data_IF_269724402804
#
_entry.id   IF_269724402804
#
_cell.length_a   1.000
_cell.length_b   1.000
_cell.length_c   1.000
_cell.angle_alpha   90.00
_cell.angle_beta   90.00
_cell.angle_gamma   90.00
#
_symmetry.space_group_name_H-M   'P 1'
#
loop_
_entity.id
_entity.type
_entity.pdbx_description
1 polymer ?
#
# COMPACT_ATOMS: atom_id res chain seq x y z
N UNK A 1 21.49 -3.03 -23.85
CA UNK A 1 21.21 -3.49 -22.13
C UNK A 1 21.22 -2.08 -21.22
N UNK A 2 19.65 -2.24 -20.71
CA UNK A 2 19.46 -1.44 -19.85
C UNK A 2 20.55 -0.82 -18.97
N UNK A 3 20.56 0.35 -18.64
CA UNK A 3 21.65 1.32 -17.81
C UNK A 3 20.55 0.61 -16.57
N UNK A 4 21.11 -0.49 -15.53
CA UNK A 4 21.05 -1.01 -14.55
C UNK A 4 21.17 0.06 -13.39
N UNK A 5 21.74 1.10 -13.34
CA UNK A 5 22.04 2.45 -12.46
C UNK A 5 21.34 3.26 -12.40
N UNK A 6 20.24 3.39 -13.71
CA UNK A 6 19.49 4.73 -13.22
C UNK A 6 18.03 4.29 -12.42
N UNK A 7 18.02 3.05 -12.29
CA UNK A 7 17.00 2.58 -11.07
C UNK A 7 17.47 3.17 -9.97
N UNK A 8 18.37 2.81 -9.98
CA UNK A 8 18.92 3.32 -8.50
C UNK A 8 19.40 4.72 -7.97
N UNK A 9 19.81 4.60 -9.18
CA UNK A 9 19.64 6.80 -9.17
C UNK A 9 18.24 7.28 -9.10
N UNK A 10 17.57 7.20 -9.62
CA UNK A 10 16.04 7.09 -9.30
C UNK A 10 15.33 7.49 -8.02
N UNK A 11 15.87 6.08 -7.40
CA UNK A 11 15.32 5.69 -5.85
C UNK A 11 16.33 5.90 -4.82
N UNK A 12 17.29 6.88 -5.31
CA UNK A 12 18.64 7.58 -4.41
C UNK A 12 17.46 9.04 -4.22
N UNK A 13 17.22 9.46 -5.81
CA UNK A 13 16.53 11.24 -5.53
C UNK A 13 15.22 11.06 -4.65
N UNK A 14 14.58 9.95 -5.47
CA UNK A 14 13.28 9.83 -3.62
C UNK A 14 13.33 9.74 -2.72
N UNK A 15 14.36 9.06 -1.87
CA UNK A 15 14.76 8.70 -0.61
C UNK A 15 15.35 9.62 0.30
N UNK A 16 16.01 10.76 -0.59
CA UNK A 16 17.07 11.87 -0.23
C UNK A 16 16.69 12.58 1.04
N UNK A 17 15.25 12.90 1.61
CA UNK A 17 15.01 13.27 2.30
C UNK A 17 13.65 12.80 3.64
N UNK A 18 13.75 11.20 3.51
CA UNK A 18 13.17 10.44 4.54
C UNK A 18 14.09 9.35 4.57
N UNK A 19 15.33 8.69 4.05
CA UNK A 19 16.12 7.70 4.14
C UNK A 19 17.30 8.14 3.76
N UNK A 20 18.47 8.64 4.43
CA UNK A 20 20.00 8.76 4.42
C UNK A 20 20.05 7.70 3.59
N UNK A 21 20.26 6.32 4.56
CA UNK A 21 20.64 5.21 4.56
C UNK A 21 20.19 4.79 3.07
N UNK A 22 19.37 4.67 2.39
CA UNK A 22 18.88 3.86 1.28
C UNK A 22 19.38 4.89 0.08
N UNK A 23 19.35 6.36 0.46
CA UNK A 23 19.65 7.20 -0.60
C UNK A 23 20.96 6.65 -0.76
N UNK A 24 21.76 6.66 0.42
CA UNK A 24 23.91 6.17 0.11
C UNK A 24 23.97 4.64 -0.44
N UNK A 25 22.63 4.16 -0.06
CA UNK A 25 23.02 2.46 -1.03
C UNK A 25 22.81 2.66 -1.66
N UNK A 26 21.57 3.56 -2.42
CA UNK A 26 21.43 3.46 -3.96
C UNK A 26 22.88 3.83 -4.91
N UNK A 27 23.26 5.09 -4.47
CA UNK A 27 24.51 5.25 -4.88
C UNK A 27 25.44 4.46 -4.66
N UNK A 28 26.05 4.06 -3.99
CA UNK A 28 26.78 2.65 -3.61
C UNK A 28 26.23 1.66 -4.83
N UNK A 29 25.52 0.88 -4.92
CA UNK A 29 25.08 0.37 -5.71
C UNK A 29 25.21 0.28 -7.39
N UNK A 30 24.79 1.78 -7.74
CA UNK A 30 25.17 2.19 -8.91
C UNK A 30 26.33 2.52 -9.27
N UNK A 31 27.39 2.75 -8.23
CA UNK A 31 28.98 3.16 -8.90
C UNK A 31 29.61 1.67 -8.78
N UNK A 32 29.16 0.02 -8.40
CA UNK A 32 29.81 -0.84 -8.09
C UNK A 32 29.42 -1.82 -8.91
N UNK A 33 30.04 -2.46 -10.03
CA UNK A 33 29.46 -3.22 -11.17
C UNK A 33 29.22 -4.52 -10.09
N UNK A 34 30.25 -4.95 -9.57
CA UNK A 34 29.77 -6.47 -8.62
C UNK A 34 28.07 -6.37 -8.07
N UNK A 35 27.68 -5.70 -7.51
CA UNK A 35 26.85 -5.13 -6.66
C UNK A 35 25.73 -5.32 -7.67
N UNK A 36 25.67 -4.22 -9.24
CA UNK A 36 25.06 -4.00 -10.30
C UNK A 36 24.79 -5.76 -10.84
N UNK A 37 25.89 -6.54 -11.18
CA UNK A 37 25.45 -7.76 -11.50
C UNK A 37 24.83 -9.06 -10.62
N UNK A 38 24.89 -8.60 -9.11
CA UNK A 38 24.13 -8.97 -8.43
C UNK A 38 22.94 -8.39 -8.65
N UNK A 39 22.42 -7.41 -8.75
CA UNK A 39 21.52 -6.79 -9.19
C UNK A 39 20.24 -7.62 -10.24
N UNK A 40 21.52 -8.12 -11.54
CA UNK A 40 21.21 -8.74 -12.85
C UNK A 40 19.99 -9.76 -12.45
N UNK A 41 20.19 -10.24 -11.12
CA UNK A 41 18.84 -11.60 -10.71
C UNK A 41 17.98 -11.35 -10.57
N UNK A 42 17.65 -9.92 -10.25
CA UNK A 42 16.35 -9.59 -10.38
C UNK A 42 15.57 -9.45 -11.95
N UNK A 43 14.18 -10.07 -11.99
CA UNK A 43 13.84 -9.74 -13.64
C UNK A 43 13.21 -8.49 -14.00
N UNK A 44 13.77 -8.29 -15.28
CA UNK A 44 13.08 -7.16 -16.02
C UNK A 44 11.97 -6.62 -15.73
N UNK A 45 10.94 -7.15 -15.40
CA UNK A 45 9.43 -6.77 -15.02
C UNK A 45 9.30 -5.89 -13.78
N UNK A 46 10.23 -6.36 -12.81
CA UNK A 46 10.15 -5.74 -11.47
C UNK A 46 10.88 -4.64 -11.05
N UNK A 47 10.37 -3.56 -10.37
CA UNK A 47 11.59 -2.20 -9.49
C UNK A 47 12.98 -3.09 -8.66
N UNK A 48 14.32 -3.13 -9.67
CA UNK A 48 15.47 -3.88 -9.27
C UNK A 48 16.15 -2.77 -8.54
N UNK A 49 15.74 -1.99 -7.75
CA UNK A 49 16.47 -1.34 -6.89
C UNK A 49 15.65 -1.59 -5.73
N UNK A 50 14.57 -1.40 -5.47
CA UNK A 50 13.10 -1.78 -4.41
C UNK A 50 13.56 -3.08 -3.73
N UNK A 51 13.60 -4.17 -4.84
CA UNK A 51 13.49 -5.77 -4.95
C UNK A 51 15.25 -5.77 -4.18
N UNK A 52 16.24 -5.16 -4.85
CA UNK A 52 17.45 -5.33 -3.90
C UNK A 52 17.59 -4.84 -3.03
N UNK A 53 17.17 -4.13 -2.58
CA UNK A 53 17.18 -3.05 -1.21
C UNK A 53 16.42 -3.90 -0.13
N UNK A 54 15.32 -4.43 -0.05
CA UNK A 54 14.51 -4.75 0.37
C UNK A 54 15.35 -6.14 0.64
N UNK A 55 15.73 -6.92 -0.43
CA UNK A 55 16.38 -8.33 0.17
C UNK A 55 17.71 -7.96 0.97
N UNK A 56 18.43 -7.60 0.51
CA UNK A 56 19.10 -6.94 1.70
C UNK A 56 19.08 -6.60 3.18
N UNK A 57 17.68 -6.26 3.62
CA UNK A 57 17.26 -5.31 4.39
C UNK A 57 16.84 -6.82 5.01
N UNK A 58 16.23 -7.43 4.25
CA UNK A 58 15.53 -8.65 4.91
C UNK A 58 16.35 -9.97 5.22
N UNK A 59 17.49 -10.13 4.57
CA UNK A 59 18.41 -10.98 5.34
C UNK A 59 19.51 -10.24 6.50
N UNK A 60 19.36 -8.91 6.73
CA UNK A 60 20.15 -7.73 7.56
C UNK A 60 18.94 -8.44 8.97
N UNK A 61 17.50 -7.91 8.53
CA UNK A 61 16.95 -8.81 9.32
C UNK A 61 16.68 -10.33 9.97
N UNK A 62 17.48 -10.92 9.68
CA UNK A 62 17.06 -12.36 10.40
C UNK A 62 18.31 -12.10 11.26
N UNK A 63 19.08 -10.98 11.84
CA UNK A 63 19.73 -11.10 13.03
C UNK A 63 21.43 -11.94 12.66
N UNK A 64 22.11 -11.54 11.18
CA UNK A 64 23.10 -11.83 10.98
C UNK A 64 24.11 -11.23 11.58
N UNK A 65 25.37 -11.82 12.04
CA UNK A 65 26.22 -11.29 12.60
C UNK A 65 27.08 -10.77 11.35
N UNK A 66 27.19 -9.19 11.01
CA UNK A 66 27.59 -8.51 9.84
C UNK A 66 27.76 -7.31 10.15
N UNK A 67 28.72 -6.15 10.22
CA UNK A 67 29.07 -5.06 10.39
C UNK A 67 27.54 -3.90 9.30
N UNK A 68 27.74 -4.46 8.40
CA UNK A 68 26.16 -3.88 7.23
C UNK A 68 24.88 -3.59 8.59
N UNK A 69 24.59 -4.16 9.43
CA UNK A 69 23.78 -4.10 10.38
C UNK A 69 23.52 -3.34 11.07
N UNK A 70 24.79 -2.62 11.55
CA UNK A 70 24.88 -1.47 12.30
C UNK A 70 24.72 -0.31 11.83
N UNK A 71 24.08 -0.26 10.25
CA UNK A 71 23.43 1.07 9.69
C UNK A 71 22.21 0.79 9.90
N UNK A 72 21.38 -0.27 10.03
CA UNK A 72 19.94 -0.59 9.96
C UNK A 72 19.42 0.08 11.05
N UNK A 73 18.83 1.18 11.57
CA UNK A 73 17.84 1.34 12.85
C UNK A 73 16.74 0.50 13.13
N UNK A 74 16.56 0.03 11.74
CA UNK A 74 15.45 -1.31 12.41
C UNK A 74 15.62 -2.63 12.87
N UNK A 75 17.21 -2.34 12.84
CA UNK A 75 17.87 -3.38 13.70
C UNK A 75 18.63 -3.38 14.56
N UNK A 76 19.15 -2.18 15.19
CA UNK A 76 20.20 -1.27 15.88
C UNK A 76 19.43 -0.45 16.79
N UNK A 77 19.58 0.19 17.89
CA UNK A 77 19.20 1.51 18.59
C UNK A 77 19.94 2.41 18.29
N UNK A 78 21.43 2.17 17.50
CA UNK A 78 22.37 2.87 17.54
C UNK A 78 22.87 2.80 16.52
N UNK A 79 21.98 3.61 15.36
CA UNK A 79 22.74 2.88 13.73
C UNK A 79 23.64 4.37 13.73
N UNK A 80 24.54 3.31 13.10
CA UNK A 80 25.82 4.13 12.16
C UNK A 80 25.87 5.40 11.33
N UNK A 81 26.63 6.26 11.02
CA UNK A 81 25.73 7.06 10.28
C UNK A 81 26.30 6.73 8.60
N UNK A 82 25.59 6.72 7.31
CA UNK A 82 25.94 6.81 5.88
C UNK A 82 27.24 7.16 5.65
N UNK A 83 28.51 6.30 6.41
CA UNK A 83 30.23 6.87 6.32
C UNK A 83 30.64 6.07 5.23
N UNK A 84 31.63 6.09 5.62
CA UNK A 84 32.64 5.53 4.15
C UNK A 84 32.97 4.28 4.17
N UNK A 85 32.78 3.54 5.43
CA UNK A 85 32.80 1.96 5.45
C UNK A 85 31.54 1.01 5.17
N UNK A 86 30.14 2.06 4.67
CA UNK A 86 29.07 1.71 4.30
C UNK A 86 29.39 0.71 2.96
N UNK A 87 30.00 1.30 1.99
CA UNK A 87 30.32 0.73 0.99
C UNK A 87 31.10 -0.58 1.02
N UNK A 88 31.73 -0.67 1.31
CA UNK A 88 33.00 -1.78 1.84
C UNK A 88 32.03 -2.61 2.52
N UNK A 89 31.20 -2.33 3.23
CA UNK A 89 30.74 -3.71 3.97
C UNK A 89 29.15 -4.20 2.89
N UNK A 90 28.54 -3.62 2.39
CA UNK A 90 27.58 -3.71 1.26
C UNK A 90 28.41 -4.26 0.49
N UNK A 91 29.38 -4.46 0.10
CA UNK A 91 29.70 -5.26 -1.20
C UNK A 91 30.44 -6.91 0.12
N UNK A 92 30.84 -6.87 1.06
CA UNK A 92 31.42 -8.07 1.87
C UNK A 92 30.05 -8.49 2.44
N UNK A 93 28.65 -7.98 2.01
CA UNK A 93 27.71 -8.39 2.65
C UNK A 93 26.89 -9.26 1.47
N UNK A 94 26.88 -8.61 0.57
CA UNK A 94 26.02 -9.29 -0.86
C UNK A 94 27.17 -10.50 -1.15
N UNK A 95 28.79 -10.49 -1.28
CA UNK A 95 29.10 -12.06 -1.53
C UNK A 95 29.23 -12.72 -0.50
N UNK A 96 28.69 -12.37 0.98
CA UNK A 96 28.78 -13.29 2.41
C UNK A 96 27.78 -14.04 2.23
N UNK A 97 26.48 -13.20 1.77
CA UNK A 97 24.56 -13.88 1.79
C UNK A 97 24.49 -13.90 1.20
N UNK A 98 25.08 -14.20 -0.47
CA UNK A 98 24.94 -14.60 -1.90
C UNK A 98 23.74 -15.07 -2.09
N UNK A 99 24.13 -16.16 -1.17
CA UNK A 99 23.27 -17.33 -1.40
C UNK A 99 21.73 -17.36 -0.70
N UNK A 100 21.80 -16.68 0.13
CA UNK A 100 20.19 -16.20 0.30
C UNK A 100 19.61 -15.00 0.09
N UNK A 101 20.69 -14.12 -0.80
CA UNK A 101 19.93 -13.02 -1.50
C UNK A 101 19.55 -13.44 -2.37
N UNK A 102 19.95 -14.51 -3.24
CA UNK A 102 19.85 -14.71 -4.81
C UNK A 102 18.30 -15.54 -5.33
N UNK A 103 17.65 -16.22 -3.86
CA UNK A 103 16.04 -16.47 -4.02
C UNK A 103 15.21 -15.03 -3.62
N UNK A 104 15.50 -14.70 -3.10
CA UNK A 104 14.75 -13.44 -2.62
C UNK A 104 14.80 -12.17 -3.67
N UNK A 105 15.81 -12.24 -4.70
CA UNK A 105 16.31 -11.31 -5.98
C UNK A 105 15.16 -11.99 -6.77
N UNK A 106 15.17 -13.08 -7.04
CA UNK A 106 14.49 -14.06 -8.64
C UNK A 106 12.65 -14.29 -8.12
N UNK A 107 12.92 -14.39 -6.88
CA UNK A 107 11.32 -15.05 -6.60
C UNK A 107 10.41 -13.32 -5.59
N UNK A 108 10.67 -12.78 -4.98
CA UNK A 108 9.91 -11.39 -4.66
C UNK A 108 10.11 -10.28 -5.45
N UNK A 109 8.56 -9.38 -5.44
CA UNK A 109 8.31 -8.38 -5.60
C UNK A 109 8.00 -7.56 -4.84
N UNK A 110 8.07 -5.97 -5.36
CA UNK A 110 7.82 -5.26 -4.26
C UNK A 110 6.37 -4.90 -4.32
N UNK A 111 6.07 -4.62 -2.77
CA UNK A 111 4.89 -4.76 -2.71
C UNK A 111 4.27 -3.96 -1.42
N UNK A 112 2.95 -3.26 -1.75
CA UNK A 112 2.78 -1.76 -0.72
C UNK A 112 2.01 -1.82 -0.10
N UNK A 113 1.65 -2.29 1.14
CA UNK A 113 0.88 -2.71 2.12
C UNK A 113 0.88 -1.22 2.79
N UNK A 114 0.41 -0.16 2.43
CA UNK A 114 0.10 1.31 3.07
C UNK A 114 -1.31 1.16 4.24
N UNK A 115 -1.21 1.11 5.42
CA UNK A 115 -2.65 0.95 5.94
C UNK A 115 -2.80 2.37 6.09
N UNK A 116 -2.39 2.94 6.40
CA UNK A 116 -2.48 4.56 6.03
C UNK A 116 -3.51 5.36 5.57
N UNK A 117 -3.41 4.63 4.07
CA UNK A 117 -4.95 4.54 3.28
C UNK A 117 -5.98 4.38 3.26
N UNK A 118 -5.90 3.94 4.61
CA UNK A 118 -7.76 3.71 5.49
C UNK A 118 -7.93 5.03 6.00
N UNK A 119 -6.76 6.15 6.20
CA UNK A 119 -7.52 7.33 6.41
C UNK A 119 -8.75 7.79 6.01
N UNK A 120 -8.00 8.10 3.92
CA UNK A 120 -9.29 8.01 3.31
C UNK A 120 -10.74 6.88 2.69
N UNK A 121 -10.23 5.88 2.78
CA UNK A 121 -11.19 4.83 2.70
C UNK A 121 -11.88 4.83 3.59
N UNK A 122 -11.87 5.35 4.70
CA UNK A 122 -12.40 4.74 6.24
C UNK A 122 -14.09 5.77 5.65
N UNK A 123 -13.99 7.44 5.54
CA UNK A 123 -15.05 7.92 5.39
C UNK A 123 -15.02 8.37 4.01
N UNK A 124 -14.21 7.85 2.91
CA UNK A 124 -15.35 7.11 1.65
C UNK A 124 -15.88 6.15 1.41
N UNK A 125 -15.95 5.09 2.11
CA UNK A 125 -16.91 4.09 2.35
C UNK A 125 -17.65 4.20 3.38
N UNK A 126 -17.52 5.20 4.34
CA UNK A 126 -18.77 5.59 5.02
C UNK A 126 -19.74 6.79 4.33
N UNK A 127 -19.00 7.67 3.41
CA UNK A 127 -19.90 8.18 2.31
C UNK A 127 -20.95 7.30 1.59
N UNK A 128 -20.17 6.04 1.27
CA UNK A 128 -20.99 5.03 0.33
C UNK A 128 -22.01 4.19 0.91
N UNK A 129 -21.52 3.62 2.19
CA UNK A 129 -22.58 2.66 2.78
C UNK A 129 -23.93 3.30 3.48
N UNK A 130 -23.73 5.30 3.73
CA UNK A 130 -24.50 5.86 4.06
C UNK A 130 -26.20 6.02 2.79
N UNK A 131 -25.81 5.53 1.79
CA UNK A 131 -26.29 5.52 1.00
C UNK A 131 -26.68 4.00 0.33
N UNK A 132 -26.73 3.06 1.01
CA UNK A 132 -27.17 1.68 0.93
C UNK A 132 -27.62 1.41 2.50
N UNK A 133 -28.26 -0.23 2.18
CA UNK A 133 -28.77 -0.46 3.09
C UNK A 133 -28.53 -1.07 3.72
N UNK A 134 -28.01 -2.12 5.07
CA UNK A 134 -27.84 -2.98 5.17
C UNK A 134 -25.74 -3.23 5.47
N UNK A 135 -25.22 -4.14 5.60
CA UNK A 135 -23.96 -4.84 5.40
C UNK A 135 -22.79 -4.82 3.66
N UNK A 136 -22.33 -4.13 3.69
CA UNK A 136 -20.90 -3.66 2.27
C UNK A 136 -20.60 -5.35 2.19
N UNK A 137 -20.04 -5.91 0.72
CA UNK A 137 -19.40 -6.58 0.66
C UNK A 137 -17.99 -5.80 -0.32
N UNK A 138 -16.25 -5.81 0.48
CA UNK A 138 -15.57 -5.07 -0.14
C UNK A 138 -14.56 -6.07 -1.44
N UNK A 139 -14.30 -5.60 -1.85
CA UNK A 139 -13.33 -6.01 -2.87
C UNK A 139 -12.27 -5.13 -3.43
N UNK A 140 -11.05 -5.53 -3.25
CA UNK A 140 -9.94 -4.71 -3.21
C UNK A 140 -9.23 -5.23 -4.57
N UNK A 141 -9.07 -4.37 -5.50
CA UNK A 141 -7.79 -4.91 -6.37
C UNK A 141 -6.12 -4.30 -6.04
N UNK A 142 -5.67 -4.81 -6.32
CA UNK A 142 -4.51 -4.98 -6.19
C UNK A 142 -4.14 -4.62 -4.40
N UNK A 143 -4.63 -5.72 -3.58
CA UNK A 143 -4.39 -5.25 -2.51
C UNK A 143 -3.33 -5.68 -1.46
N UNK A 144 -2.32 -6.69 -2.15
CA UNK A 144 -1.24 -7.29 -1.62
C UNK A 144 -1.50 -8.25 -0.63
N UNK A 145 -1.40 -7.80 1.01
CA UNK A 145 -1.44 -8.52 2.07
C UNK A 145 -2.67 -8.50 2.34
N UNK A 146 -3.71 -7.45 1.65
CA UNK A 146 -5.29 -7.03 2.45
C UNK A 146 -5.49 -6.56 3.51
N UNK A 147 -4.21 -5.56 4.29
CA UNK A 147 -4.23 -4.52 5.23
C UNK A 147 -5.39 -3.92 5.04
N UNK A 148 -5.72 -3.47 4.10
CA UNK A 148 -6.69 -2.14 3.80
C UNK A 148 -8.40 -3.01 3.57
N UNK A 149 -8.41 -3.94 3.32
CA UNK A 149 -9.90 -4.88 3.38
C UNK A 149 -10.16 -5.31 5.03
N UNK A 150 -8.81 -5.07 6.10
CA UNK A 150 -9.56 -5.27 7.36
C UNK A 150 -9.72 -3.36 8.35
N UNK A 151 -9.85 -2.11 7.54
CA UNK A 151 -10.63 -0.62 7.70
C UNK A 151 -11.31 -0.75 8.70
N UNK A 152 -12.29 -1.57 9.17
CA UNK A 152 -13.47 -1.74 10.09
C UNK A 152 -12.75 -2.22 11.00
N UNK A 153 -11.76 -2.98 11.43
CA UNK A 153 -11.16 -3.30 12.59
C UNK A 153 -10.08 -2.15 13.12
N UNK A 154 -9.87 -1.15 12.74
CA UNK A 154 -8.50 -0.64 13.20
C UNK A 154 -9.11 0.76 13.46
N UNK A 155 -8.52 1.25 14.58
CA UNK A 155 -9.10 2.72 15.41
C UNK A 155 -8.38 3.65 14.46
N UNK A 156 -9.07 5.22 14.25
CA UNK A 156 -9.04 6.31 13.54
C UNK A 156 -8.74 7.79 14.49
N UNK A 157 -7.49 8.51 14.32
CA UNK A 157 -7.26 9.49 15.07
C UNK A 157 -7.36 11.00 13.83
N UNK A 158 -8.43 11.47 13.88
CA UNK A 158 -8.53 12.25 12.88
C UNK A 158 -8.12 14.26 13.46
N UNK A 159 -7.38 14.85 12.67
CA UNK A 159 -7.31 16.16 13.72
C UNK A 159 -7.72 17.31 12.26
N UNK A 160 -8.25 18.35 12.36
CA UNK A 160 -8.55 19.30 11.34
C UNK A 160 -9.78 20.36 12.27
N UNK A 161 -9.13 21.85 11.38
CA UNK A 161 -9.65 23.09 11.69
C UNK A 161 -11.58 22.53 11.65
N UNK A 162 -11.80 22.00 10.65
CA UNK A 162 -13.38 21.95 10.02
C UNK A 162 -14.33 20.76 10.95
N UNK A 163 -13.51 20.51 12.29
CA UNK A 163 -13.76 19.07 12.72
C UNK A 163 -14.80 19.70 14.02
N UNK A 164 -15.72 18.63 14.40
CA UNK A 164 -16.30 19.49 16.03
C UNK A 164 -15.05 19.35 17.27
N UNK A 165 -14.23 18.53 17.47
CA UNK A 165 -13.08 18.35 18.39
C UNK A 165 -11.97 18.73 17.86
N UNK A 166 -11.28 18.65 19.05
CA UNK A 166 -9.28 18.79 18.53
C UNK A 166 -9.00 17.63 17.88
N UNK A 167 -9.80 16.33 18.45
CA UNK A 167 -9.30 15.27 17.84
C UNK A 167 -10.34 14.35 17.82
N UNK A 168 -11.02 13.82 16.43
CA UNK A 168 -11.82 13.07 16.39
C UNK A 168 -11.47 11.56 16.40
N UNK A 169 -11.85 10.43 17.27
CA UNK A 169 -11.66 9.25 17.41
C UNK A 169 -12.90 8.84 16.77
N UNK A 170 -12.69 7.94 15.85
CA UNK A 170 -13.56 6.68 15.66
C UNK A 170 -13.50 5.44 15.13
N UNK A 171 -13.73 4.29 14.82
CA UNK A 171 -13.56 3.00 14.49
C UNK A 171 -13.48 2.40 16.13
N UNK A 172 -12.93 1.07 16.04
CA UNK A 172 -12.05 0.06 16.99
C UNK A 172 -11.34 0.79 18.15
N UNK A 173 -11.70 0.87 19.44
CA UNK A 173 -11.03 1.98 20.45
C UNK A 173 -9.83 1.16 21.08
N UNK A 174 -10.18 -0.14 20.92
CA UNK A 174 -9.59 -1.34 21.38
C UNK A 174 -8.80 -1.55 20.10
N UNK A 175 -8.37 -1.20 19.10
CA UNK A 175 -7.78 -2.02 18.22
C UNK A 175 -6.21 -1.74 18.40
N UNK A 176 -4.99 -2.64 18.06
CA UNK A 176 -3.56 -1.96 17.92
C UNK A 176 -3.24 -1.50 17.15
N UNK A 177 -3.85 -0.96 16.09
CA UNK A 177 -3.61 -0.23 15.06
C UNK A 177 -4.44 1.07 15.07
N UNK A 178 -3.67 2.33 15.75
CA UNK A 178 -4.91 3.43 15.31
C UNK A 178 -3.74 4.59 14.12
N UNK A 179 -4.88 4.32 13.37
CA UNK A 179 -4.40 5.76 12.05
C UNK A 179 -4.62 6.67 12.32
N UNK A 180 -3.39 7.81 11.90
CA UNK A 180 -3.79 8.76 12.07
C UNK A 180 -3.34 10.05 10.74
N UNK A 181 -4.16 10.79 10.95
CA UNK A 181 -4.50 11.83 9.30
C UNK A 181 -5.07 13.40 9.94
N UNK A 182 -4.68 14.30 9.38
CA UNK A 182 -4.72 15.81 9.55
C UNK A 182 -6.24 15.42 8.52
N UNK A 183 -6.96 16.45 8.62
CA UNK A 183 -8.33 16.92 7.90
C UNK A 183 -7.82 18.19 7.37
N UNK A 184 -7.30 18.43 6.53
CA UNK A 184 -6.96 19.88 5.75
C UNK A 184 -8.03 20.48 5.31
N UNK A 185 -8.64 20.30 4.71
CA UNK A 185 -10.23 21.37 4.59
C UNK A 185 -11.37 20.10 4.52
N UNK A 186 -12.98 20.57 4.76
CA UNK A 186 -13.84 20.31 4.41
C UNK A 186 -14.10 19.26 5.83
N UNK A 187 -15.30 18.49 5.97
CA UNK A 187 -16.04 17.57 7.26
C UNK A 187 -16.33 16.21 6.69
N UNK A 188 -15.28 15.33 6.42
CA UNK A 188 -15.39 14.12 6.01
C UNK A 188 -17.09 13.26 6.98
N UNK A 189 -17.51 12.27 6.55
CA UNK A 189 -18.44 11.33 7.25
C UNK A 189 -17.62 10.63 7.64
N UNK A 190 -17.07 10.84 9.43
CA UNK A 190 -16.37 9.95 10.68
C UNK A 190 -17.53 9.19 11.27
N UNK A 191 -18.64 8.43 11.53
CA UNK A 191 -18.79 7.60 12.03
C UNK A 191 -18.17 7.27 12.80
N UNK A 192 -18.91 6.85 14.32
CA UNK A 192 -17.62 6.24 15.16
C UNK A 192 -17.30 4.91 15.17
N UNK A 193 -18.70 4.16 14.91
CA UNK A 193 -18.60 2.72 14.11
C UNK A 193 -17.98 2.62 13.24
N UNK A 194 -17.48 1.70 12.84
CA UNK A 194 -17.43 1.61 11.26
C UNK A 194 -18.79 0.89 10.60
N UNK A 195 -18.17 1.08 9.25
CA UNK A 195 -19.20 0.72 8.12
C UNK A 195 -19.07 -1.08 8.28
N UNK A 196 -21.13 -1.56 8.42
CA UNK A 196 -20.82 -3.00 8.66
C UNK A 196 -20.38 -3.67 7.73
N UNK A 197 -19.42 -4.43 7.39
CA UNK A 197 -18.82 -5.48 6.18
C UNK A 197 -19.68 -7.02 6.42
N UNK A 198 -20.13 -7.11 5.44
CA UNK A 198 -20.77 -8.72 5.06
C UNK A 198 -19.20 -9.24 4.81
N UNK A 199 -18.22 -9.34 3.45
CA UNK A 199 -17.46 -9.91 3.34
C UNK A 199 -16.07 -9.44 2.74
N UNK A 200 -15.10 -10.15 2.74
CA UNK A 200 -13.80 -9.32 2.45
C UNK A 200 -13.10 -10.36 1.58
N UNK A 201 -12.72 -9.91 0.07
CA UNK A 201 -11.94 -10.18 -1.13
C UNK A 201 -11.44 -9.23 -1.59
N UNK A 202 -10.06 -9.94 -2.00
CA UNK A 202 -8.93 -9.54 -2.40
C UNK A 202 -8.23 -10.19 -4.20
N UNK A 203 -8.21 -9.44 -4.76
CA UNK A 203 -7.37 -9.97 -5.94
C UNK A 203 -5.89 -9.60 -6.53
N UNK A 204 -5.16 -9.90 -6.67
CA UNK A 204 -3.40 -9.65 -6.91
C UNK A 204 -2.76 -10.46 -8.07
N UNK A 205 -2.32 -9.94 -8.35
CA UNK A 205 -1.30 -11.00 -9.02
C UNK A 205 -0.21 -11.46 -8.58
N UNK A 206 0.24 -11.42 -7.45
CA UNK A 206 0.93 -11.68 -6.13
C UNK A 206 0.42 -11.61 -4.92
N UNK A 207 -0.56 -12.09 -4.36
CA UNK A 207 -0.88 -11.73 -2.51
C UNK A 207 -0.13 -12.25 -2.01
N UNK A 208 -0.20 -12.10 -0.97
CA UNK A 208 0.99 -11.83 0.43
C UNK A 208 0.32 -12.50 1.47
N UNK A 209 1.10 -13.84 1.83
CA UNK A 209 -0.30 -14.19 3.14
C UNK A 209 0.45 -13.96 4.25
N UNK A 210 -0.54 -13.42 5.33
CA UNK A 210 0.31 -12.56 6.70
C UNK A 210 0.44 -13.73 7.26
N UNK A 211 0.15 -15.13 7.12
CA UNK A 211 0.04 -16.22 8.34
C UNK A 211 1.38 -16.78 7.71
N UNK A 212 1.89 -16.52 6.42
CA UNK A 212 3.62 -16.73 6.32
C UNK A 212 4.13 -15.97 6.66
N UNK A 213 5.35 -16.84 7.41
CA UNK A 213 6.51 -15.87 8.23
C UNK A 213 6.93 -15.30 7.16
N UNK A 214 7.69 -15.93 6.27
CA UNK A 214 8.63 -15.50 5.02
C UNK A 214 7.78 -14.67 3.93
N UNK A 215 6.48 -13.92 3.63
CA UNK A 215 6.21 -13.20 3.60
C UNK A 215 5.47 -12.09 4.36
N UNK A 216 5.30 -12.35 5.75
CA UNK A 216 5.69 -10.80 7.01
C UNK A 216 7.11 -10.23 6.93
N UNK A 217 7.96 -11.32 6.70
CA UNK A 217 9.36 -10.84 6.71
C UNK A 217 9.73 -10.23 5.49
N UNK A 218 8.99 -10.50 4.29
CA UNK A 218 9.44 -9.96 3.34
C UNK A 218 8.71 -8.07 3.10
N UNK A 219 7.83 -8.09 3.37
CA UNK A 219 6.76 -7.13 4.09
C UNK A 219 7.31 -5.88 4.90
N UNK A 220 7.86 -6.59 5.80
CA UNK A 220 9.04 -5.76 6.81
C UNK A 220 9.99 -5.16 6.13
N UNK A 221 10.31 -6.01 5.08
CA UNK A 221 11.95 -6.07 4.55
C UNK A 221 11.39 -4.40 3.51
N UNK A 222 10.36 -4.51 2.95
CA UNK A 222 10.19 -3.47 2.37
C UNK A 222 9.74 -1.96 2.35
N UNK A 223 9.52 -2.25 3.98
CA UNK A 223 9.33 -0.76 4.59
C UNK A 223 10.75 -0.08 4.97
N UNK A 224 11.20 1.02 5.32
CA UNK A 224 12.46 1.27 4.29
C UNK A 224 12.88 1.85 6.02
N UNK A 225 14.13 1.26 6.54
CA UNK A 225 14.98 1.37 7.80
C UNK A 225 14.28 2.91 8.65
N UNK A 226 14.75 3.61 7.97
CA UNK A 226 14.01 4.71 8.88
C UNK A 226 12.50 4.59 8.94
N UNK A 227 11.61 4.65 8.65
CA UNK A 227 10.46 4.01 9.11
C UNK A 227 9.84 3.87 9.79
N UNK A 228 10.13 4.05 10.93
CA UNK A 228 9.41 3.32 12.30
C UNK A 228 7.93 3.19 12.65
N UNK A 229 7.42 4.35 12.53
CA UNK A 229 6.05 4.49 12.68
C UNK A 229 5.02 3.31 11.51
N UNK A 230 5.48 3.53 10.30
CA UNK A 230 4.74 2.43 9.66
C UNK A 230 5.21 1.06 9.66
N UNK A 231 6.53 0.85 10.17
CA UNK A 231 7.04 -0.94 10.44
C UNK A 231 5.56 -1.19 11.64
N UNK A 232 5.82 -0.32 12.41
CA UNK A 232 4.89 -0.41 13.54
C UNK A 232 3.66 -0.91 13.18
N UNK A 233 3.00 0.07 12.45
CA UNK A 233 1.61 0.09 11.97
C UNK A 233 1.61 -1.03 10.77
N UNK A 234 2.32 -1.65 10.18
CA UNK A 234 2.65 -2.67 9.55
C UNK A 234 2.59 -3.99 10.50
N UNK A 235 3.49 -4.67 11.18
CA UNK A 235 3.32 -5.28 12.21
C UNK A 235 1.82 -5.61 13.18
N UNK A 236 1.40 -4.19 13.79
CA UNK A 236 0.06 -4.43 14.33
C UNK A 236 -1.41 -4.79 13.24
N UNK A 237 -1.00 -4.17 12.19
CA UNK A 237 -1.96 -4.67 10.82
C UNK A 237 -1.93 -6.03 10.60
N UNK A 238 -0.59 -6.69 10.79
CA UNK A 238 -0.59 -7.92 10.28
C UNK A 238 -1.20 -9.00 11.60
N UNK A 239 -0.76 -8.44 12.57
CA UNK A 239 -1.13 -9.30 13.52
C UNK A 239 -3.29 -8.96 13.85
N UNK A 240 -4.08 -8.07 13.16
CA UNK A 240 -4.82 -8.03 13.27
C UNK A 240 -5.44 -8.81 12.16
N UNK A 241 -5.23 -8.91 10.75
CA UNK A 241 -5.33 -9.52 10.10
C UNK A 241 -5.24 -11.10 10.20
N UNK A 242 -4.26 -11.38 10.90
CA UNK A 242 -3.85 -12.74 11.27
C UNK A 242 -5.11 -13.24 12.05
N UNK A 243 -5.73 -12.34 12.57
CA UNK A 243 -7.13 -13.32 13.60
C UNK A 243 -7.96 -13.46 12.41
N UNK A 244 -8.60 -12.88 11.63
CA UNK A 244 -9.42 -13.38 10.60
C UNK A 244 -9.11 -13.22 9.20
N UNK A 245 -8.09 -13.59 8.32
CA UNK A 245 -7.31 -13.47 7.39
C UNK A 245 -8.49 -12.98 6.01
N UNK A 246 -8.08 -12.11 5.39
CA UNK A 246 -8.76 -11.96 4.15
C UNK A 246 -8.87 -12.85 3.24
N UNK A 247 -9.78 -12.89 2.45
CA UNK A 247 -9.64 -14.08 1.41
C UNK A 247 -9.02 -13.05 -0.19
N UNK A 248 -7.65 -13.60 -0.08
CA UNK A 248 -7.03 -13.23 -1.28
C UNK A 248 -7.16 -14.40 -2.66
N UNK A 249 -7.19 -13.67 -3.58
CA UNK A 249 -6.98 -14.93 -5.31
C UNK A 249 -6.11 -14.01 -5.68
N UNK A 250 -5.32 -14.93 -6.10
CA UNK A 250 -3.93 -15.10 -7.03
C UNK A 250 -4.78 -15.04 -8.28
N UNK A 251 -4.65 -13.75 -9.03
CA UNK A 251 -5.17 -13.78 -10.57
C UNK A 251 -4.83 -11.98 -11.32
N UNK A 252 -5.59 -11.85 -12.24
CA UNK A 252 -5.84 -10.95 -13.45
C UNK A 252 -7.21 -10.18 -12.72
N UNK A 253 -6.97 -8.81 -12.49
CA UNK A 253 -8.52 -8.73 -12.14
C UNK A 253 -9.39 -8.33 -12.75
N UNK A 254 -9.17 -8.51 -14.35
CA UNK A 254 -10.00 -8.51 -15.31
C UNK A 254 -11.35 -10.40 -16.04
N UNK A 255 -9.86 -10.90 -15.03
CA UNK A 255 -10.44 -12.45 -15.38
C UNK A 255 -11.42 -12.67 -13.77
N UNK A 256 -10.75 -12.36 -12.44
CA UNK A 256 -11.20 -12.69 -11.68
C UNK A 256 -12.29 -11.99 -11.16
N UNK A 257 -12.56 -10.83 -11.09
CA UNK A 257 -13.27 -9.88 -10.41
C UNK A 257 -15.13 -9.72 -11.14
N UNK A 258 -15.04 -10.59 -12.30
CA UNK A 258 -16.47 -11.50 -12.53
C UNK A 258 -17.21 -12.10 -11.25
N UNK A 259 -16.41 -13.51 -11.45
CA UNK A 259 -16.20 -14.16 -10.80
C UNK A 259 -16.31 -14.24 -8.88
N UNK A 260 -15.59 -13.29 -8.56
CA UNK A 260 -15.74 -12.68 -7.41
C UNK A 260 -17.04 -12.02 -7.08
N UNK A 261 -17.40 -11.36 -8.10
CA UNK A 261 -18.76 -10.72 -7.97
C UNK A 261 -19.85 -11.58 -7.89
N UNK A 262 -19.86 -12.79 -9.11
CA UNK A 262 -20.70 -13.58 -8.69
C UNK A 262 -20.86 -14.71 -7.33
N UNK A 263 -19.73 -14.60 -6.69
CA UNK A 263 -20.27 -15.53 -4.85
C UNK A 263 -20.77 -14.10 -4.41
N UNK A 264 -20.83 -12.59 -4.29
CA UNK A 264 -21.69 -11.97 -3.35
C UNK A 264 -22.84 -12.05 -3.93
N UNK A 265 -23.97 -12.09 -2.76
CA UNK A 265 -25.07 -12.47 -3.07
C UNK A 265 -26.01 -11.05 -3.57
N UNK A 266 -27.03 -11.28 -4.61
CA UNK A 266 -27.01 -10.05 -5.52
C UNK A 266 -27.93 -9.13 -4.21
N UNK A 267 -28.25 -8.86 -3.44
CA UNK A 267 -29.04 -7.72 -2.26
C UNK A 267 -27.72 -7.24 -1.13
N UNK A 268 -26.41 -7.94 -1.51
CA UNK A 268 -25.57 -7.12 -0.61
C UNK A 268 -24.62 -6.32 -1.91
N UNK A 269 -24.68 -4.98 -1.37
CA UNK A 269 -24.03 -3.89 -2.01
C UNK A 269 -22.33 -3.91 -2.02
N UNK A 270 -21.60 -3.90 -2.95
CA UNK A 270 -20.37 -4.15 -3.41
C UNK A 270 -19.74 -2.68 -3.47
N UNK A 271 -18.71 -2.29 -2.85
CA UNK A 271 -17.46 -1.85 -2.88
C UNK A 271 -16.24 -2.37 -3.46
N UNK A 272 -16.09 -1.72 -4.89
CA UNK A 272 -14.48 -2.61 -5.29
C UNK A 272 -14.10 -0.53 -5.22
N UNK A 273 -12.43 -1.48 -4.50
CA UNK A 273 -11.58 -0.67 -4.43
C UNK A 273 -10.37 -0.23 -4.75
N UNK A 274 -9.77 0.23 -5.11
CA UNK A 274 -8.14 0.38 -4.99
C UNK A 274 -7.65 1.76 -4.81
N UNK A 275 -6.35 1.16 -4.02
CA UNK A 275 -6.02 2.69 -3.85
C UNK A 275 -4.33 3.04 -4.34
N UNK A 276 -4.01 2.57 -5.20
CA UNK A 276 -3.25 2.81 -6.07
C UNK A 276 -2.44 1.50 -6.97
N UNK A 277 -2.84 1.00 -7.14
CA UNK A 277 -2.34 0.18 -8.44
C UNK A 277 -2.95 0.18 -9.45
N UNK A 278 -3.52 1.11 -9.83
CA UNK A 278 -4.22 0.91 -11.40
C UNK A 278 -3.47 2.16 -12.34
N UNK A 279 -2.51 2.90 -11.15
CA UNK A 279 -1.38 4.05 -12.17
C UNK A 279 -0.45 2.81 -12.84
N UNK A 280 -0.54 1.73 -11.89
CA UNK A 280 0.92 1.08 -12.94
C UNK A 280 0.06 -0.23 -14.22
N UNK A 281 -1.50 -0.13 -14.30
CA UNK A 281 -2.44 -0.80 -15.29
C UNK A 281 -1.68 -0.09 -16.60
N UNK A 282 -1.53 -0.47 -17.92
CA UNK A 282 -1.75 -0.19 -18.92
C UNK A 282 -3.42 0.69 -19.26
N UNK A 283 -2.95 1.75 -20.38
CA UNK A 283 -4.71 1.94 -20.37
C UNK A 283 -5.34 1.51 -21.12
N UNK A 284 -5.32 0.19 -21.46
CA UNK A 284 -6.30 -0.84 -22.86
C UNK A 284 -6.76 -1.33 -21.48
N UNK A 285 -6.09 -2.00 -20.28
CA UNK A 285 -6.31 -2.86 -19.30
C UNK A 285 -7.86 -1.99 -18.56
N UNK A 286 -6.99 -0.50 -18.36
CA UNK A 286 -7.85 0.45 -17.23
C UNK A 286 -9.21 0.67 -17.55
N UNK A 287 -9.36 0.64 -19.28
CA UNK A 287 -10.17 0.96 -19.83
C UNK A 287 -11.24 -0.35 -19.55
N UNK A 288 -10.94 -1.71 -20.26
CA UNK A 288 -11.65 -2.90 -19.89
C UNK A 288 -11.58 -3.31 -18.46
N UNK A 289 -11.22 -2.97 -17.55
CA UNK A 289 -11.99 -2.90 -15.86
C UNK A 289 -13.04 -2.07 -15.85
N UNK A 290 -12.81 -0.48 -16.27
CA UNK A 290 -14.00 0.15 -16.43
C UNK A 290 -15.46 -0.36 -17.04
N UNK A 291 -15.18 -0.70 -18.02
CA UNK A 291 -16.51 -1.22 -18.91
C UNK A 291 -16.84 -2.24 -18.11
N UNK A 292 -16.11 -3.35 -17.54
CA UNK A 292 -16.50 -4.83 -16.99
C UNK A 292 -17.30 -4.07 -15.63
N UNK A 293 -16.88 -2.77 -14.96
CA UNK A 293 -17.40 -2.05 -13.60
C UNK A 293 -18.60 -1.27 -13.96
N UNK A 294 -18.74 -0.50 -15.09
CA UNK A 294 -20.02 -0.07 -16.11
C UNK A 294 -20.79 -0.82 -15.99
N UNK A 295 -20.77 -2.43 -16.77
CA UNK A 295 -21.90 -3.58 -17.02
C UNK A 295 -22.17 -4.05 -15.54
N UNK A 296 -20.90 -4.76 -14.53
CA UNK A 296 -21.85 -5.15 -13.57
C UNK A 296 -22.68 -4.11 -12.54
N UNK A 297 -22.32 -2.75 -12.25
CA UNK A 297 -23.29 -1.77 -11.92
C UNK A 297 -24.84 -1.57 -12.31
N UNK A 298 -24.64 -2.37 -13.78
CA UNK A 298 -25.97 -2.10 -13.79
C UNK A 298 -27.45 -2.92 -13.62
N UNK A 299 -26.04 -4.50 -12.69
CA UNK A 299 -27.02 -5.83 -12.67
C UNK A 299 -27.46 -5.67 -11.38
N UNK A 300 -26.31 -5.04 -10.45
CA UNK A 300 -26.56 -4.39 -9.02
C UNK A 300 -26.14 -3.56 -8.27
N UNK A 301 -26.22 -3.39 -7.44
CA UNK A 301 -25.54 -1.94 -6.10
C UNK A 301 -24.26 -2.31 -6.56
N UNK A 302 -23.61 -1.12 -6.99
CA UNK A 302 -22.11 -1.83 -7.25
C UNK A 302 -21.29 0.15 -7.17
N UNK A 303 -20.48 -0.18 -6.41
CA UNK A 303 -19.60 1.29 -5.86
C UNK A 303 -18.41 1.17 -6.16
N UNK A 304 -17.63 1.80 -6.93
CA UNK A 304 -16.37 1.76 -7.32
C UNK A 304 -15.30 2.73 -6.93
N UNK A 305 -14.48 2.89 -5.94
CA UNK A 305 -13.67 3.87 -5.24
C UNK A 305 -12.24 3.67 -6.00
N UNK A 306 -11.51 4.91 -6.99
CA UNK A 306 -10.51 4.87 -7.94
C UNK A 306 -9.76 5.91 -6.75
N UNK A 307 -8.28 5.37 -6.34
CA UNK A 307 -7.17 6.79 -6.23
C UNK A 307 -6.65 6.57 -7.56
N UNK A 308 -6.45 8.32 -7.72
CA UNK A 308 -5.57 8.94 -9.65
C UNK A 308 -4.94 9.72 -9.26
N UNK A 309 -3.86 10.18 -9.72
CA UNK A 309 -2.55 11.32 -9.16
C UNK A 309 -1.34 10.85 -10.13
N UNK A 310 -1.02 12.35 -10.92
CA UNK A 310 0.45 12.14 -11.49
C UNK A 310 1.46 12.15 -10.47
N UNK A 311 2.69 11.38 -9.88
CA UNK A 311 3.64 11.43 -8.45
C UNK A 311 4.83 12.12 -8.92
N UNK A 312 4.73 12.95 -9.71
CA UNK A 312 5.55 13.91 -10.33
C UNK A 312 6.42 14.76 -8.89
N UNK A 313 5.85 14.91 -7.65
CA UNK A 313 6.26 15.73 -6.49
C UNK A 313 6.07 14.87 -4.96
N UNK A 314 6.70 14.40 -3.89
CA UNK A 314 6.15 13.69 -2.40
C UNK A 314 5.29 14.62 -1.80
N UNK A 315 4.79 15.95 -2.42
CA UNK A 315 3.42 16.88 -1.70
C UNK A 315 2.22 16.58 -3.03
N UNK A 316 2.29 15.55 -3.79
CA UNK A 316 1.24 16.13 -4.89
C UNK A 316 0.18 14.97 -4.61
N UNK A 317 -0.73 15.49 -3.42
CA UNK A 317 -1.91 14.47 -3.22
C UNK A 317 -2.70 13.91 -4.35
N UNK A 318 -3.49 12.82 -3.87
CA UNK A 318 -4.13 11.86 -4.78
C UNK A 318 -5.68 12.27 -5.06
N UNK A 319 -6.21 12.20 -6.37
CA UNK A 319 -7.71 12.35 -6.03
C UNK A 319 -8.42 11.08 -5.77
N UNK A 320 -8.90 10.98 -4.85
CA UNK A 320 -10.08 9.86 -4.86
C UNK A 320 -11.29 9.93 -5.52
N UNK A 321 -11.79 9.27 -6.18
CA UNK A 321 -13.02 9.61 -7.25
C UNK A 321 -13.68 7.92 -6.20
N UNK A 322 -15.35 8.82 -6.95
CA UNK A 322 -16.20 7.63 -6.73
C UNK A 322 -17.22 7.52 -8.12
N UNK A 323 -17.61 6.43 -8.06
CA UNK A 323 -18.21 5.87 -9.54
C UNK A 323 -19.56 4.74 -9.16
N UNK A 324 -20.48 5.27 -9.76
CA UNK A 324 -21.56 4.65 -9.50
C UNK A 324 -22.43 4.19 -10.65
N UNK A 325 -23.41 3.67 -10.82
CA UNK A 325 -24.41 4.07 -12.24
C UNK A 325 -25.50 4.91 -11.66
N UNK A 326 -25.74 5.52 -12.44
CA UNK A 326 -27.01 6.21 -12.23
C UNK A 326 -27.86 6.63 -13.73
N UNK A 327 -29.37 5.70 -13.38
CA UNK A 327 -29.81 5.73 -14.61
C UNK A 327 -29.04 4.76 -15.93
N UNK A 328 -28.40 3.87 -15.52
CA UNK A 328 -27.41 3.12 -16.32
C UNK A 328 -26.13 3.43 -17.11
N UNK A 329 -25.75 4.79 -16.58
CA UNK A 329 -24.68 5.53 -16.87
C UNK A 329 -23.69 5.33 -15.56
N UNK A 330 -22.12 5.18 -15.70
CA UNK A 330 -21.58 5.06 -15.04
C UNK A 330 -21.21 6.88 -14.61
N UNK A 331 -21.73 7.60 -13.31
CA UNK A 331 -21.03 8.46 -12.99
C UNK A 331 -19.92 8.87 -12.37
N UNK A 332 -19.28 9.58 -12.01
CA UNK A 332 -17.89 9.79 -11.24
C UNK A 332 -18.17 11.26 -10.48
N UNK A 333 -17.68 11.31 -9.09
CA UNK A 333 -17.65 12.35 -8.15
C UNK A 333 -16.56 12.57 -7.57
N UNK A 334 -15.78 13.35 -7.52
CA UNK A 334 -14.60 13.65 -6.58
C UNK A 334 -14.84 13.42 -5.64
N UNK A 335 -14.48 13.10 -4.39
CA UNK A 335 -14.92 12.69 -3.26
C UNK A 335 -13.89 13.46 -1.94
N UNK A 336 -12.29 13.41 -2.47
CA UNK A 336 -11.42 13.79 -1.46
C UNK A 336 -10.14 14.04 -2.26
N UNK A 337 -8.94 14.79 -2.07
CA UNK A 337 -7.88 14.87 -2.07
C UNK A 337 -7.05 14.52 -1.35
N UNK A 338 -6.02 13.21 -1.05
CA UNK A 338 -5.59 12.89 0.18
C UNK A 338 -3.98 12.35 -0.17
N UNK A 339 -3.34 12.60 0.89
CA UNK A 339 -1.42 11.80 0.48
C UNK A 339 -1.36 10.89 0.30
N UNK A 340 -0.15 9.82 -0.74
CA UNK A 340 -0.09 8.39 -0.71
C UNK A 340 0.13 7.51 0.44
N UNK A 341 0.39 8.51 1.41
CA UNK A 341 0.63 7.68 2.76
C UNK A 341 -0.64 7.56 3.59
N UNK A 342 -1.32 8.55 3.55
CA UNK A 342 -2.86 8.98 4.18
C UNK A 342 -2.43 9.61 5.36
N UNK A 343 -1.45 10.39 5.25
CA UNK A 343 -1.58 11.25 6.81
C UNK A 343 -2.25 12.47 6.61
N UNK A 344 -2.61 13.30 5.39
CA UNK A 344 -3.85 14.37 5.40
C UNK A 344 -4.98 13.86 4.13
N UNK A 345 -5.80 14.15 4.01
CA UNK A 345 -6.94 14.49 3.55
C UNK A 345 -7.74 15.85 3.56
N UNK A 346 -8.27 15.84 2.15
CA UNK A 346 -8.83 17.19 1.86
C UNK A 346 -10.72 16.55 1.27
N UNK A 347 -11.84 17.20 1.94
CA UNK A 347 -12.51 16.28 1.75
C UNK A 347 -13.77 17.47 0.90
N UNK A 348 -14.16 16.52 -0.35
CA UNK A 348 -15.10 17.47 -1.43
C UNK A 348 -16.31 17.12 -1.23
N UNK A 349 -17.09 16.17 -0.70
CA UNK A 349 -18.17 16.02 -1.44
C UNK A 349 -18.87 16.51 -0.99
N UNK A 350 -19.25 17.80 -0.53
CA UNK A 350 -20.33 18.50 0.07
C UNK A 350 -20.14 19.94 -0.25
N UNK A 351 -19.23 20.19 -1.85
CA UNK A 351 -18.62 20.99 -2.20
C UNK A 351 -19.51 22.10 -3.81
N UNK A 352 -20.53 20.92 -4.06
CA UNK A 352 -21.61 21.67 -5.32
C UNK A 352 -22.62 21.63 -4.96
N UNK A 353 -23.86 22.50 -4.68
CA UNK A 353 -25.35 22.07 -4.38
C UNK A 353 -25.99 23.15 -4.99
#
# INVERSE_FOLDING_TARGET
MTDLREPFLDLAEWTADTSPLYERLCRIVADEPELLTLAETVPADRAVANVFLAAVHCVVRRGVDHPLANYYSSVTDDPRPPDGDLGPALRDFCRTYAGALRPLLTDRRTQTNEVGRCAVLYPAIAHVTAQTEGQIALVEIGPSAGLNLALDRYGYAFRGRDLDEDVRRVGRSDAPVTIRATVEEGTPPLPVDPPGVHSRVGVDLNPMDVTDEADVEWLGALTWPEHDQRRAALSDAVAVARRDPPRLIEGDAIDELPRILDTIPADVPVVVYSTLVLYQLPDEVRANLRDLIATRARERQLHWLTGSGAFDDPGDGLDLRWHRSVAGTLTTDRLARYHPHGQWIEWHADGDR
#
